data_IF_885303487709
#
_entry.id   IF_885303487709
#
_cell.length_a   1.000
_cell.length_b   1.000
_cell.length_c   1.000
_cell.angle_alpha   90.00
_cell.angle_beta   90.00
_cell.angle_gamma   90.00
#
_symmetry.space_group_name_H-M   'P 1'
#
loop_
_entity.id
_entity.type
_entity.pdbx_description
1 polymer ?
#
# COMPACT_ATOMS: atom_id res chain seq x y z
N UNK A 1 -23.33 -64.86 30.06
CA UNK A 1 -24.02 -63.35 29.98
C UNK A 1 -23.08 -62.00 29.13
N UNK A 2 -23.96 -62.20 28.06
CA UNK A 2 -22.58 -61.24 27.18
C UNK A 2 -22.57 -60.25 27.14
N UNK A 3 -21.93 -59.48 27.77
CA UNK A 3 -21.80 -57.74 27.57
C UNK A 3 -21.98 -57.18 26.48
N UNK A 4 -23.12 -56.56 25.65
CA UNK A 4 -22.61 -55.86 24.54
C UNK A 4 -21.89 -54.51 25.04
N UNK A 5 -21.42 -54.11 23.45
CA UNK A 5 -20.88 -52.90 23.65
C UNK A 5 -21.62 -51.67 23.43
N UNK A 6 -22.15 -50.43 23.89
CA UNK A 6 -22.75 -49.28 23.92
C UNK A 6 -22.26 -48.94 22.68
N UNK A 7 -22.67 -48.51 21.71
CA UNK A 7 -22.73 -47.84 20.41
C UNK A 7 -22.56 -46.34 21.45
N UNK A 8 -21.43 -45.55 21.53
CA UNK A 8 -21.42 -44.09 21.46
C UNK A 8 -21.64 -43.50 20.43
N UNK A 9 -22.72 -42.89 20.13
CA UNK A 9 -23.36 -42.09 19.04
C UNK A 9 -23.42 -40.80 19.54
N UNK A 10 -21.81 -40.28 19.16
CA UNK A 10 -21.94 -38.78 19.12
C UNK A 10 -22.78 -38.22 18.94
N UNK A 11 -23.48 -37.26 18.83
CA UNK A 11 -24.30 -36.36 17.94
C UNK A 11 -24.26 -35.45 17.52
N UNK A 12 -23.20 -34.45 18.18
CA UNK A 12 -22.93 -33.03 18.05
C UNK A 12 -21.55 -33.18 17.25
N UNK A 13 -21.54 -32.79 15.84
CA UNK A 13 -20.41 -32.80 15.32
C UNK A 13 -20.81 -31.77 14.14
N UNK A 14 -22.00 -30.99 14.23
CA UNK A 14 -22.25 -29.60 13.40
C UNK A 14 -21.82 -28.35 14.49
N UNK A 15 -21.10 -27.89 14.88
CA UNK A 15 -21.20 -26.86 15.46
C UNK A 15 -19.81 -25.85 15.33
N UNK A 16 -19.19 -26.43 14.12
CA UNK A 16 -17.55 -26.04 13.57
C UNK A 16 -17.90 -25.17 12.02
N UNK A 17 -19.18 -25.20 11.77
CA UNK A 17 -19.30 -24.23 10.79
C UNK A 17 -19.40 -22.77 11.55
N UNK A 18 -17.61 -22.44 12.00
CA UNK A 18 -17.56 -21.54 12.31
C UNK A 18 -18.23 -20.20 11.27
N UNK A 19 -18.94 -19.37 11.90
CA UNK A 19 -19.78 -18.46 11.57
C UNK A 19 -18.48 -17.41 11.21
N UNK A 20 -17.96 -17.13 9.93
CA UNK A 20 -16.78 -15.91 9.19
C UNK A 20 -17.98 -15.09 10.16
N UNK A 21 -17.90 -14.61 11.39
CA UNK A 21 -18.54 -13.12 11.60
C UNK A 21 -17.25 -12.37 11.48
N UNK A 22 -17.50 -11.15 10.87
CA UNK A 22 -16.36 -9.90 11.49
C UNK A 22 -17.00 -9.60 12.60
N UNK A 23 -15.81 -9.29 13.34
CA UNK A 23 -15.80 -8.87 14.84
C UNK A 23 -16.48 -7.78 14.57
N UNK A 24 -16.90 -7.39 15.50
CA UNK A 24 -18.04 -6.34 16.22
C UNK A 24 -17.66 -4.85 16.10
N UNK A 25 -16.33 -5.42 16.78
CA UNK A 25 -15.20 -3.95 17.62
C UNK A 25 -13.86 -4.67 17.81
N UNK A 26 -13.06 -4.01 17.05
CA UNK A 26 -11.43 -4.33 17.14
C UNK A 26 -11.06 -2.55 18.06
N UNK A 27 -9.76 -2.52 18.09
CA UNK A 27 -8.61 -1.55 18.46
C UNK A 27 -7.64 -1.30 17.61
N UNK A 28 -7.68 -0.14 17.40
CA UNK A 28 -6.73 0.85 16.14
C UNK A 28 -5.76 0.78 17.58
N UNK A 29 -4.53 1.29 17.43
CA UNK A 29 -3.39 1.57 18.45
C UNK A 29 -2.34 2.65 17.54
N UNK A 30 -2.21 4.21 18.45
CA UNK A 30 -1.11 4.69 17.24
C UNK A 30 -0.63 5.07 18.42
N UNK A 31 0.79 4.97 18.67
CA UNK A 31 1.83 5.55 19.94
C UNK A 31 1.10 4.41 21.16
N UNK A 32 0.62 5.66 22.34
CA UNK A 32 -0.02 5.26 23.27
C UNK A 32 -1.34 5.58 23.23
N UNK A 33 -2.12 5.45 22.40
CA UNK A 33 -3.79 5.97 22.33
C UNK A 33 -4.02 4.79 21.05
N UNK A 34 -5.73 4.71 21.78
CA UNK A 34 -6.22 3.02 21.80
C UNK A 34 -7.27 3.75 21.54
N UNK A 35 -8.15 3.64 20.30
CA UNK A 35 -9.72 3.74 20.08
C UNK A 35 -10.13 2.97 19.81
N UNK A 36 -11.60 2.48 20.29
CA UNK A 36 -12.42 1.45 19.38
C UNK A 36 -13.11 1.70 18.67
N UNK A 37 -13.21 1.06 17.36
CA UNK A 37 -14.00 0.92 15.80
C UNK A 37 -14.21 -0.58 15.49
N UNK A 38 -15.55 0.08 14.81
CA UNK A 38 -16.18 -0.99 14.10
C UNK A 38 -14.91 -1.68 12.93
N UNK A 39 -14.56 -2.94 12.56
CA UNK A 39 -13.49 -3.16 11.58
C UNK A 39 -14.29 -2.77 10.32
N UNK A 40 -13.68 -2.19 8.97
CA UNK A 40 -13.91 -2.06 8.00
C UNK A 40 -13.72 -2.88 7.18
N UNK A 41 -14.45 -3.27 5.74
CA UNK A 41 -14.07 -4.37 5.15
C UNK A 41 -12.99 -4.38 4.25
N UNK A 42 -12.94 -3.22 4.18
CA UNK A 42 -12.17 -2.06 3.30
C UNK A 42 -10.76 -1.94 3.71
N UNK A 43 -9.90 -2.19 2.88
CA UNK A 43 -8.66 -1.46 3.80
C UNK A 43 -8.23 0.19 3.64
N UNK A 44 -8.83 0.97 2.30
CA UNK A 44 -8.93 2.27 2.33
C UNK A 44 -10.02 2.71 3.08
N UNK A 45 -10.85 2.23 3.66
CA UNK A 45 -12.00 2.57 4.60
C UNK A 45 -11.16 2.59 5.67
N UNK A 46 -10.83 1.14 5.99
CA UNK A 46 -9.68 1.65 7.14
C UNK A 46 -8.87 2.68 7.63
N UNK A 47 -8.07 2.75 6.18
CA UNK A 47 -7.12 3.89 6.56
C UNK A 47 -7.99 5.55 6.69
N UNK A 48 -9.04 5.33 6.14
CA UNK A 48 -9.81 7.08 6.02
C UNK A 48 -10.31 6.75 7.52
N UNK A 49 -11.13 6.07 8.20
CA UNK A 49 -11.26 5.79 9.41
C UNK A 49 -10.16 6.20 10.26
N UNK A 50 -8.94 5.30 10.21
CA UNK A 50 -7.38 5.56 10.77
C UNK A 50 -7.47 7.60 11.43
N UNK A 51 -7.21 7.87 10.01
CA UNK A 51 -7.05 9.87 9.85
C UNK A 51 -7.91 10.11 10.43
N UNK A 52 -9.73 9.72 10.56
CA UNK A 52 -10.47 10.20 11.48
C UNK A 52 -10.47 10.16 12.34
N UNK A 53 -10.30 9.00 12.92
CA UNK A 53 -9.91 9.14 14.59
C UNK A 53 -8.24 9.95 14.96
N UNK A 54 -7.35 9.46 14.48
CA UNK A 54 -6.45 10.28 14.72
C UNK A 54 -5.92 11.37 13.72
N UNK A 55 -6.41 12.78 14.08
CA UNK A 55 -6.69 13.67 13.02
C UNK A 55 -5.13 14.97 13.39
N UNK A 56 -5.00 14.53 14.57
CA UNK A 56 -3.09 15.47 14.60
C UNK A 56 -2.21 14.43 13.87
N UNK A 57 -2.20 13.05 13.99
CA UNK A 57 -0.99 12.50 13.41
C UNK A 57 -1.01 12.02 12.17
N UNK A 58 -2.17 11.96 11.76
CA UNK A 58 -2.39 11.52 10.36
C UNK A 58 -2.45 12.54 9.54
N UNK A 59 -3.58 13.11 9.54
CA UNK A 59 -3.92 14.32 8.81
C UNK A 59 -2.94 14.60 7.46
N UNK A 60 -1.85 15.02 7.95
CA UNK A 60 -1.04 15.33 6.78
C UNK A 60 0.14 14.23 6.12
N UNK A 61 -0.43 13.43 6.25
CA UNK A 61 0.42 12.12 6.25
C UNK A 61 -0.18 11.54 4.78
N UNK A 62 0.45 11.28 3.55
CA UNK A 62 0.02 10.43 2.46
C UNK A 62 -0.42 9.00 3.02
N UNK A 63 -1.88 7.96 2.31
CA UNK A 63 -2.25 7.31 2.80
C UNK A 63 -1.46 5.86 2.47
N UNK A 64 -0.20 6.31 1.56
CA UNK A 64 0.42 5.25 1.11
C UNK A 64 2.01 5.24 2.44
N UNK A 65 1.71 5.80 3.59
CA UNK A 65 2.73 6.01 4.40
C UNK A 65 1.92 5.26 5.93
N UNK A 66 0.78 4.82 5.81
CA UNK A 66 -0.05 4.31 6.84
C UNK A 66 0.20 3.22 6.77
N UNK A 67 0.65 2.07 7.53
CA UNK A 67 0.50 0.38 7.71
C UNK A 67 -0.27 -0.08 8.86
N UNK A 68 -1.01 -1.24 8.87
CA UNK A 68 -1.84 -1.68 9.92
C UNK A 68 -0.33 -2.92 10.25
N UNK A 69 -0.60 -2.72 11.56
CA UNK A 69 0.20 -4.47 12.23
C UNK A 69 -0.45 -5.28 13.18
N UNK A 70 -0.10 -6.44 13.18
CA UNK A 70 -0.88 -7.07 14.40
C UNK A 70 0.49 -7.54 15.25
N UNK A 71 0.38 -8.26 16.28
CA UNK A 71 1.05 -9.28 16.50
C UNK A 71 0.15 -10.40 17.02
N UNK A 72 1.11 -11.05 16.47
CA UNK A 72 1.05 -12.52 15.98
C UNK A 72 2.07 -13.45 16.70
N UNK A 73 1.75 -14.46 17.69
CA UNK A 73 2.64 -15.41 18.26
C UNK A 73 3.21 -16.66 17.20
N UNK A 74 4.43 -16.64 16.69
CA UNK A 74 5.20 -17.48 15.66
C UNK A 74 6.16 -18.36 16.71
N UNK A 75 6.07 -19.62 16.46
CA UNK A 75 6.92 -20.02 17.39
C UNK A 75 7.28 -19.87 18.75
N UNK A 76 6.07 -19.74 19.32
CA UNK A 76 6.08 -19.27 20.73
C UNK A 76 7.02 -17.69 20.64
N UNK A 77 7.20 -17.08 19.92
CA UNK A 77 7.30 -15.56 19.48
C UNK A 77 6.68 -15.13 19.45
N UNK A 78 6.38 -13.44 20.47
CA UNK A 78 5.44 -12.58 19.43
C UNK A 78 6.04 -11.75 18.41
N UNK A 79 5.79 -11.61 17.57
CA UNK A 79 6.28 -10.99 16.46
C UNK A 79 4.76 -9.86 15.77
N UNK A 80 5.58 -9.37 15.12
CA UNK A 80 4.94 -7.88 14.34
C UNK A 80 4.63 -8.23 13.33
N UNK A 81 3.44 -8.41 12.93
CA UNK A 81 3.41 -8.57 11.10
C UNK A 81 2.41 -7.62 10.66
N UNK A 82 2.96 -6.95 9.25
CA UNK A 82 2.36 -6.01 8.53
C UNK A 82 1.13 -6.78 7.91
N UNK A 83 -0.04 -6.30 8.06
CA UNK A 83 -0.99 -6.67 6.97
C UNK A 83 -0.99 -5.80 5.97
N UNK A 84 -1.18 -6.74 4.53
CA UNK A 84 -1.29 -5.86 3.54
C UNK A 84 -2.74 -5.61 2.94
N UNK A 85 -2.95 -4.25 1.72
CA UNK A 85 -4.20 -4.55 1.51
C UNK A 85 -5.19 -5.47 0.93
N UNK A 86 -4.29 -6.62 0.10
CA UNK A 86 -5.09 -7.90 -0.34
C UNK A 86 -5.05 -8.26 1.02
N UNK A 87 -4.98 -8.54 2.35
CA UNK A 87 -5.01 -9.73 2.91
C UNK A 87 -5.87 -9.00 4.28
N UNK A 88 -6.65 -8.33 4.10
CA UNK A 88 -7.31 -7.09 5.16
C UNK A 88 -8.33 -7.66 5.75
N UNK A 89 -9.41 -8.30 4.35
CA UNK A 89 -10.43 -8.55 4.43
C UNK A 89 -10.34 -9.69 5.50
N UNK A 90 -9.75 -10.79 4.73
CA UNK A 90 -9.09 -12.06 5.09
C UNK A 90 -9.03 -12.27 6.36
N UNK A 91 -7.93 -10.97 6.97
CA UNK A 91 -7.57 -10.79 8.39
C UNK A 91 -8.69 -10.57 9.46
N UNK A 92 -9.26 -9.33 9.28
CA UNK A 92 -10.26 -8.93 9.48
C UNK A 92 -11.89 -10.32 10.01
N UNK A 93 -11.81 -10.90 9.08
CA UNK A 93 -12.42 -12.16 9.28
C UNK A 93 -12.12 -12.96 10.15
N UNK A 94 -11.05 -13.14 10.06
CA UNK A 94 -10.13 -13.95 11.64
C UNK A 94 -9.70 -13.11 13.08
N UNK A 95 -10.06 -11.74 12.87
CA UNK A 95 -9.84 -11.70 14.23
C UNK A 95 -10.25 -11.85 15.61
N UNK A 96 -9.97 -12.18 16.23
CA UNK A 96 -11.07 -12.09 17.68
C UNK A 96 -11.69 -10.48 18.29
N UNK A 97 -12.64 -10.67 18.84
CA UNK A 97 -13.72 -9.28 19.31
C UNK A 97 -12.21 -8.72 20.18
N UNK A 98 -12.32 -7.35 20.04
CA UNK A 98 -11.42 -7.30 20.87
C UNK A 98 -9.42 -6.98 20.47
N UNK A 99 -9.02 -7.62 19.11
CA UNK A 99 -8.14 -7.68 18.82
C UNK A 99 -7.62 -6.01 18.60
N UNK A 100 -6.37 -6.06 18.56
CA UNK A 100 -5.55 -4.55 18.66
C UNK A 100 -4.76 -4.71 17.57
N UNK A 101 -5.39 -3.85 16.49
CA UNK A 101 -4.09 -3.52 15.57
C UNK A 101 -3.30 -2.10 15.63
N UNK A 102 -1.95 -2.45 15.13
CA UNK A 102 -1.17 -1.06 15.60
C UNK A 102 -1.17 -0.62 14.19
N UNK A 103 -0.90 0.59 14.22
CA UNK A 103 -1.10 1.48 12.76
C UNK A 103 0.44 2.31 13.16
N UNK A 104 1.49 2.15 11.88
CA UNK A 104 2.39 2.49 12.12
C UNK A 104 2.80 3.16 10.58
N UNK A 105 3.47 4.78 11.34
CA UNK A 105 3.53 5.38 9.82
C UNK A 105 5.02 5.02 9.28
N UNK A 106 5.23 4.81 8.24
CA UNK A 106 6.36 4.40 6.98
C UNK A 106 7.21 6.11 6.91
N UNK A 107 8.59 5.45 6.66
CA UNK A 107 9.37 6.64 6.39
C UNK A 107 8.88 6.64 5.06
N UNK A 108 8.98 8.16 4.85
CA UNK A 108 9.01 8.44 3.20
C UNK A 108 10.41 7.86 2.68
N UNK A 109 10.50 6.99 1.57
CA UNK A 109 10.74 6.77 0.89
C UNK A 109 11.99 8.15 0.00
N UNK A 110 12.70 8.22 0.87
CA UNK A 110 13.81 9.34 -0.16
C UNK A 110 14.21 8.31 -0.87
N UNK A 111 13.81 8.75 -2.12
CA UNK A 111 14.54 8.31 -3.75
C UNK A 111 16.13 8.86 -3.05
N UNK A 112 16.75 7.51 -2.80
CA UNK A 112 18.18 7.77 -2.76
C UNK A 112 18.42 7.59 -4.35
N UNK A 113 18.53 9.13 -5.16
CA UNK A 113 18.83 8.93 -5.65
C UNK A 113 20.73 8.70 -6.06
N UNK A 114 20.44 7.24 -6.42
CA UNK A 114 21.75 6.50 -6.31
C UNK A 114 21.60 6.90 -7.66
N UNK A 115 22.85 7.49 -8.08
CA UNK A 115 23.32 8.34 -9.23
C UNK A 115 23.47 6.65 -9.95
N UNK A 116 23.01 6.45 -11.19
CA UNK A 116 23.35 5.34 -11.88
C UNK A 116 24.82 4.29 -11.77
N UNK A 117 24.69 3.12 -11.38
CA UNK A 117 26.10 2.94 -11.05
C UNK A 117 27.52 3.46 -12.11
N UNK A 118 28.13 4.03 -11.70
CA UNK A 118 29.42 4.21 -12.54
C UNK A 118 29.89 2.99 -13.33
N UNK A 119 29.52 2.65 -14.40
CA UNK A 119 30.21 1.34 -14.60
C UNK A 119 31.44 2.26 -15.45
N UNK A 120 32.59 1.08 -14.46
CA UNK A 120 33.76 1.54 -15.23
C UNK A 120 34.35 0.77 -16.54
N UNK A 121 34.41 1.78 -17.37
CA UNK A 121 35.12 1.27 -19.15
C UNK A 121 35.94 0.25 -19.52
N UNK A 122 35.37 -1.48 -19.44
CA UNK A 122 36.61 -2.14 -19.44
C UNK A 122 37.27 -1.63 -20.13
N UNK A 123 38.98 -1.83 -19.91
CA UNK A 123 39.83 -1.73 -21.14
C UNK A 123 39.90 -2.70 -22.43
N UNK A 124 39.24 -1.86 -23.74
CA UNK A 124 39.35 -2.91 -25.01
C UNK A 124 40.42 -2.82 -24.90
N UNK A 125 41.69 -3.91 -25.53
CA UNK A 125 42.94 -4.18 -26.04
C UNK A 125 42.54 -3.29 -27.41
N UNK A 126 43.29 -1.77 -27.58
CA UNK A 126 43.90 -1.91 -28.75
C UNK A 126 44.63 -3.00 -29.33
N UNK A 127 44.92 -2.81 -30.55
CA UNK A 127 44.81 -2.57 -32.05
C UNK A 127 45.17 -3.24 -32.97
N UNK A 128 44.97 -4.08 -34.04
CA UNK A 128 45.43 -3.94 -35.50
C UNK A 128 44.51 -4.36 -36.24
N UNK A 129 43.79 -4.24 -37.52
CA UNK A 129 44.33 -3.25 -38.36
C UNK A 129 43.65 -3.49 -39.41
N UNK A 130 42.73 -2.04 -40.17
CA UNK A 130 42.79 -1.88 -41.32
C UNK A 130 41.77 -2.78 -42.40
N UNK A 131 40.75 -2.06 -42.43
CA UNK A 131 40.68 -2.24 -43.97
C UNK A 131 39.34 -1.02 -44.14
N UNK A 132 39.22 0.06 -44.73
CA UNK A 132 38.96 0.57 -45.37
C UNK A 132 37.51 0.15 -46.43
N UNK A 133 36.35 0.88 -46.62
CA UNK A 133 35.38 1.05 -47.57
C UNK A 133 34.43 1.86 -47.62
N UNK A 134 34.94 2.79 -48.67
CA UNK A 134 33.99 4.02 -48.90
C UNK A 134 32.45 3.61 -49.14
N UNK A 135 31.89 4.83 -49.18
CA UNK A 135 30.26 4.96 -50.20
C UNK A 135 29.48 6.33 -49.46
N UNK A 136 30.10 7.37 -49.96
CA UNK A 136 29.20 8.28 -51.28
C UNK A 136 27.68 8.56 -51.11
N UNK A 137 27.75 9.64 -50.00
CA UNK A 137 26.62 10.70 -50.56
C UNK A 137 25.66 9.96 -51.93
N UNK A 138 24.33 10.55 -51.34
CA UNK A 138 23.30 10.62 -51.92
C UNK A 138 22.28 11.23 -51.49
N UNK A 139 21.99 12.57 -52.06
CA UNK A 139 20.86 13.59 -52.08
C UNK A 139 19.89 12.58 -52.69
N UNK A 140 18.57 13.01 -52.06
CA UNK A 140 17.40 12.67 -52.62
C UNK A 140 16.34 13.86 -51.90
N UNK A 141 16.19 15.14 -52.70
CA UNK A 141 15.34 15.52 -52.26
C UNK A 141 13.77 14.95 -52.80
N UNK A 142 12.79 15.00 -51.35
CA UNK A 142 11.35 14.78 -52.02
C UNK A 142 10.52 14.67 -50.84
N UNK A 143 9.92 16.04 -51.47
CA UNK A 143 7.97 15.90 -51.04
C UNK A 143 7.73 16.50 -50.12
N UNK A 144 6.76 17.09 -50.34
CA UNK A 144 5.96 18.07 -49.38
C UNK A 144 4.87 17.22 -48.55
N UNK A 145 4.55 17.27 -47.63
CA UNK A 145 3.67 16.87 -47.17
C UNK A 145 3.13 17.79 -45.42
N UNK A 146 2.09 18.34 -45.79
CA UNK A 146 1.23 19.04 -44.87
C UNK A 146 0.07 18.20 -43.98
N UNK A 147 0.52 18.01 -42.81
CA UNK A 147 -0.21 17.81 -42.15
C UNK A 147 -0.48 19.08 -40.69
N UNK A 148 -1.25 20.13 -41.02
CA UNK A 148 -1.70 20.82 -39.63
C UNK A 148 -2.74 19.92 -39.32
N UNK A 149 -2.59 20.52 -37.50
CA UNK A 149 -3.93 20.44 -36.36
C UNK A 149 -3.98 19.02 -36.41
N UNK A 150 -3.69 18.76 -35.17
CA UNK A 150 -4.43 19.18 -33.70
C UNK A 150 -3.80 18.56 -32.57
N UNK A 151 -4.40 19.23 -31.37
CA UNK A 151 -4.18 19.19 -29.77
C UNK A 151 -3.77 19.90 -28.74
N UNK A 152 -3.97 21.39 -28.95
CA UNK A 152 -3.72 21.65 -27.47
C UNK A 152 -4.76 21.69 -26.63
N UNK A 153 -4.62 20.61 -25.66
CA UNK A 153 -4.85 20.50 -24.38
C UNK A 153 -5.18 21.11 -23.08
N UNK A 154 -6.23 22.05 -23.13
CA UNK A 154 -6.37 22.18 -21.35
C UNK A 154 -5.40 23.14 -20.59
N UNK A 155 -5.61 24.32 -20.60
CA UNK A 155 -5.02 25.33 -19.65
C UNK A 155 -6.30 25.61 -18.68
N UNK A 156 -5.60 24.63 -17.44
CA UNK A 156 -6.66 24.83 -16.19
C UNK A 156 -6.57 26.62 -15.73
N UNK A 157 -7.20 27.19 -15.18
CA UNK A 157 -7.52 28.01 -14.23
C UNK A 157 -8.83 28.01 -13.57
N UNK A 158 -9.20 27.95 -12.43
CA UNK A 158 -10.62 28.12 -11.30
C UNK A 158 -9.89 29.05 -11.17
N UNK A 159 -10.96 30.10 -11.06
CA UNK A 159 -10.98 31.90 -10.40
C UNK A 159 -11.92 31.88 -9.64
N UNK A 160 -11.61 31.79 -8.25
CA UNK A 160 -12.25 32.28 -7.13
C UNK A 160 -11.83 31.81 -5.62
N UNK A 161 -11.90 32.65 -4.36
CA UNK A 161 -11.46 33.56 -4.51
C UNK A 161 -10.93 33.70 -2.68
N UNK A 162 -10.75 35.26 -2.83
CA UNK A 162 -9.64 35.76 -1.40
C UNK A 162 -10.00 34.87 0.23
N UNK A 163 -9.05 34.58 0.86
CA UNK A 163 -9.57 34.30 1.84
C UNK A 163 -9.40 35.88 2.98
N UNK A 164 -10.66 36.26 3.69
CA UNK A 164 -10.46 36.76 4.81
C UNK A 164 -10.09 36.33 6.07
N UNK A 165 -8.88 36.36 6.54
CA UNK A 165 -9.15 35.85 7.93
C UNK A 165 -9.69 37.01 9.15
N UNK A 166 -10.67 36.70 10.11
CA UNK A 166 -10.65 37.70 11.05
C UNK A 166 -9.50 37.37 12.23
N UNK A 167 -9.38 38.77 12.49
CA UNK A 167 -7.74 39.33 13.58
C UNK A 167 -9.01 38.68 14.99
N UNK A 168 -8.19 37.87 15.67
CA UNK A 168 -8.20 37.59 16.96
C UNK A 168 -7.58 38.95 17.73
N UNK A 169 -7.69 40.12 18.60
CA UNK A 169 -7.23 40.92 19.31
C UNK A 169 -7.59 40.14 20.45
N UNK A 170 -6.59 40.51 21.68
CA UNK A 170 -6.57 40.18 23.04
C UNK A 170 -6.88 40.75 23.95
#
# INVERSE_FOLDING_TARGET
MPVMPQSQSSPFAWHALANRAIPDIITYRLDDSLVYVKPPTDYNEAIDLAIKEYPDELLDLARHRISFTIQATMNGTRRTVRISESAWEETVYKMVRGEVISIEILPEDRKLVEAPPKYVARPTPASESHLSMSCSENSNEGDQGDIAANTLNATRRLSTPIRRFPFWCH
#
